data_IF_641499346773
#
_entry.id   IF_641499346773
#
_cell.length_a   1.000
_cell.length_b   1.000
_cell.length_c   1.000
_cell.angle_alpha   90.00
_cell.angle_beta   90.00
_cell.angle_gamma   90.00
#
_symmetry.space_group_name_H-M   'P 1'
#
loop_
_entity.id
_entity.type
_entity.pdbx_description
1 polymer ?
#
# COMPACT_ATOMS: atom_id res chain seq x y z
N UNK A 1 20.62 5.81 -14.12
CA UNK A 1 20.28 5.58 -12.55
C UNK A 1 18.92 5.23 -12.45
N UNK A 2 18.82 4.10 -12.08
CA UNK A 2 17.66 3.28 -11.91
C UNK A 2 17.07 3.30 -10.40
N UNK A 3 16.33 3.94 -9.86
CA UNK A 3 15.91 4.35 -8.98
C UNK A 3 14.83 2.91 -8.53
N UNK A 4 15.10 1.80 -7.98
CA UNK A 4 14.37 1.21 -7.29
C UNK A 4 13.49 1.90 -6.45
N UNK A 5 13.34 2.67 -6.68
CA UNK A 5 12.24 3.76 -5.93
C UNK A 5 11.01 2.83 -5.32
N UNK A 6 11.03 2.41 -4.40
CA UNK A 6 9.59 1.68 -3.71
C UNK A 6 8.68 2.45 -4.03
N UNK A 7 7.74 1.96 -4.99
CA UNK A 7 6.76 3.10 -5.41
C UNK A 7 5.86 3.44 -4.13
N UNK A 8 5.94 4.72 -4.27
CA UNK A 8 5.10 5.76 -3.18
C UNK A 8 3.65 4.84 -3.30
N UNK A 9 3.45 5.74 -1.74
CA UNK A 9 2.03 4.65 -1.71
C UNK A 9 1.07 5.75 -2.59
N UNK A 10 1.05 6.90 -2.76
CA UNK A 10 0.26 7.79 -4.07
C UNK A 10 0.09 7.42 -5.13
N UNK A 11 1.45 6.85 -5.75
CA UNK A 11 1.38 6.19 -7.24
C UNK A 11 1.13 5.16 -7.62
N UNK A 12 1.04 3.73 -5.77
CA UNK A 12 0.47 2.79 -6.04
C UNK A 12 -0.90 2.62 -5.99
N UNK A 13 -1.47 3.71 -5.71
CA UNK A 13 -2.71 3.77 -4.83
C UNK A 13 -3.84 4.16 -6.41
N UNK A 14 -2.94 5.51 -7.29
CA UNK A 14 -3.12 6.13 -8.46
C UNK A 14 -3.24 4.93 -9.25
N UNK A 15 -2.23 3.95 -9.59
CA UNK A 15 -2.35 2.63 -10.55
C UNK A 15 -3.38 1.96 -10.21
N UNK A 16 -3.25 1.43 -9.08
CA UNK A 16 -4.88 0.60 -8.17
C UNK A 16 -6.13 0.67 -8.97
N UNK A 17 -6.26 2.12 -8.80
CA UNK A 17 -7.54 2.62 -9.51
C UNK A 17 -7.89 2.78 -11.02
N UNK A 18 -6.60 3.36 -11.27
CA UNK A 18 -6.94 3.11 -12.98
C UNK A 18 -7.29 1.51 -13.49
N UNK A 19 -6.05 0.53 -12.66
CA UNK A 19 -6.61 -1.39 -13.35
C UNK A 19 -8.06 -1.36 -12.62
N UNK A 20 -8.66 -0.73 -11.95
CA UNK A 20 -10.09 -0.77 -11.30
C UNK A 20 -10.97 -0.34 -12.57
N UNK A 21 -10.66 1.07 -12.66
CA UNK A 21 -11.07 1.45 -13.62
C UNK A 21 -11.67 0.82 -15.09
N UNK A 22 -10.50 -0.09 -15.66
CA UNK A 22 -10.16 -0.55 -16.83
C UNK A 22 -10.86 -1.60 -16.92
N UNK A 23 -11.09 -2.48 -15.59
CA UNK A 23 -11.53 -4.07 -15.02
C UNK A 23 -13.07 -3.50 -15.63
N UNK A 24 -13.55 -2.65 -14.56
CA UNK A 24 -15.06 -1.81 -14.83
C UNK A 24 -15.68 -1.62 -16.19
N UNK A 25 -14.62 -1.18 -16.84
CA UNK A 25 -15.10 -0.69 -18.43
C UNK A 25 -15.19 -1.67 -19.31
N UNK A 26 -14.73 -2.96 -18.89
CA UNK A 26 -15.02 -4.02 -19.78
C UNK A 26 -14.51 -3.85 -21.19
N UNK A 27 -14.79 -4.79 -21.84
CA UNK A 27 -14.55 -4.99 -23.16
C UNK A 27 -12.54 -5.75 -22.96
N UNK A 28 -12.01 -6.16 -21.98
CA UNK A 28 -10.93 -7.21 -22.32
C UNK A 28 -11.43 -8.82 -22.45
N UNK A 29 -10.60 -8.87 -23.26
CA UNK A 29 -10.29 -10.91 -22.96
C UNK A 29 -10.08 -11.07 -21.43
N UNK A 30 -10.45 -12.38 -21.39
CA UNK A 30 -10.01 -13.11 -20.25
C UNK A 30 -8.75 -12.78 -19.61
N UNK A 31 -7.95 -13.37 -20.74
CA UNK A 31 -6.15 -12.87 -20.21
C UNK A 31 -5.63 -11.70 -20.05
N UNK A 32 -6.43 -10.90 -20.58
CA UNK A 32 -6.42 -9.12 -19.85
C UNK A 32 -7.23 -9.14 -18.73
N UNK A 33 -8.01 -9.45 -18.25
CA UNK A 33 -9.15 -9.12 -17.22
C UNK A 33 -7.88 -10.02 -16.10
N UNK A 34 -7.41 -11.28 -16.34
CA UNK A 34 -6.85 -11.65 -15.30
C UNK A 34 -5.25 -11.18 -15.32
N UNK A 35 -4.40 -10.54 -15.90
CA UNK A 35 -3.42 -9.48 -16.20
C UNK A 35 -3.49 -8.11 -15.52
N UNK A 36 -4.72 -7.78 -15.45
CA UNK A 36 -4.75 -6.87 -14.65
C UNK A 36 -5.20 -7.19 -13.30
N UNK A 37 -5.75 -8.04 -13.13
CA UNK A 37 -6.35 -8.58 -11.79
C UNK A 37 -4.97 -8.51 -11.09
N UNK A 38 -4.17 -9.35 -11.02
CA UNK A 38 -3.12 -10.03 -11.03
C UNK A 38 -2.31 -8.57 -9.99
N UNK A 39 -2.34 -7.54 -11.20
CA UNK A 39 -1.66 -6.49 -11.09
C UNK A 39 -2.36 -5.43 -9.93
N UNK A 40 -3.66 -5.27 -9.72
CA UNK A 40 -4.56 -4.81 -8.63
C UNK A 40 -3.78 -5.23 -8.04
N UNK A 41 -4.14 -6.96 -7.36
CA UNK A 41 -3.38 -7.57 -6.47
C UNK A 41 -2.07 -7.18 -5.53
N UNK A 42 -1.29 -6.93 -6.46
CA UNK A 42 0.46 -7.00 -5.89
C UNK A 42 0.25 -5.52 -5.62
N UNK A 43 -0.66 -4.20 -6.14
CA UNK A 43 -0.60 -2.44 -5.85
C UNK A 43 -1.46 -2.93 -4.75
N UNK A 44 -2.53 -3.19 -4.48
CA UNK A 44 -3.15 -3.82 -3.20
C UNK A 44 -2.32 -3.77 -1.86
N UNK A 45 -1.49 -4.92 -1.98
CA UNK A 45 -0.40 -5.29 -0.74
C UNK A 45 0.56 -4.34 -0.98
N UNK A 46 0.90 -4.11 -1.88
CA UNK A 46 2.17 -2.38 -1.76
C UNK A 46 1.13 -1.53 -0.95
N UNK A 47 0.48 -1.59 -1.41
CA UNK A 47 -0.26 -0.04 -0.44
C UNK A 47 -0.65 -0.80 1.34
N UNK A 48 -1.41 -1.65 1.10
CA UNK A 48 -1.37 -2.52 2.37
C UNK A 48 -0.20 -2.50 3.05
N UNK A 49 0.81 -2.90 2.69
CA UNK A 49 2.48 -2.22 3.22
C UNK A 49 3.12 -1.14 3.99
N UNK A 50 2.36 -0.19 3.03
CA UNK A 50 2.71 1.26 3.25
C UNK A 50 1.92 1.52 4.31
N UNK A 51 0.62 1.22 4.43
CA UNK A 51 -0.44 1.96 5.75
C UNK A 51 -0.28 0.93 6.97
N UNK A 52 0.00 -0.36 6.91
CA UNK A 52 0.49 -0.99 7.81
C UNK A 52 2.25 -0.38 8.81
N UNK A 53 3.14 0.28 8.28
CA UNK A 53 4.39 0.64 8.08
C UNK A 53 3.81 2.19 9.03
N UNK A 54 2.92 2.79 8.52
CA UNK A 54 2.33 4.27 9.27
C UNK A 54 1.68 4.01 10.15
N UNK A 55 0.63 2.59 10.18
CA UNK A 55 -0.02 2.38 11.66
C UNK A 55 0.90 2.09 12.86
N UNK A 56 2.01 1.46 12.67
CA UNK A 56 3.10 0.71 13.16
C UNK A 56 4.04 1.52 13.93
N UNK A 57 4.37 2.81 12.63
CA UNK A 57 4.83 4.08 13.59
C UNK A 57 4.35 4.79 14.38
N UNK A 58 2.84 5.27 14.47
CA UNK A 58 2.42 5.81 14.72
C UNK A 58 1.77 5.24 16.36
N UNK A 59 1.56 4.00 16.38
CA UNK A 59 1.58 3.00 17.59
C UNK A 59 2.90 3.50 18.53
N UNK A 60 4.29 3.27 17.58
CA UNK A 60 5.62 3.62 18.26
C UNK A 60 5.41 4.84 19.50
N UNK A 61 5.03 5.93 18.45
CA UNK A 61 5.11 7.30 19.00
C UNK A 61 4.01 8.03 20.25
N UNK A 62 2.78 6.14 19.90
CA UNK A 62 2.26 6.87 21.40
C UNK A 62 2.16 5.67 22.46
N UNK A 63 3.10 5.27 22.83
CA UNK A 63 3.44 4.21 24.02
C UNK A 63 4.21 5.63 24.53
N UNK A 64 3.21 5.72 26.03
CA UNK A 64 4.00 6.59 26.43
C UNK A 64 4.74 6.23 27.10
N UNK A 65 6.30 7.14 27.32
CA UNK A 65 7.69 6.69 28.21
C UNK A 65 7.05 6.52 29.70
N UNK A 66 6.63 5.10 29.70
CA UNK A 66 6.40 4.47 31.30
C UNK A 66 7.09 4.79 31.39
N UNK A 67 6.87 6.01 32.80
CA UNK A 67 7.91 6.56 33.55
C UNK A 67 9.12 6.40 34.06
N UNK A 68 10.33 7.08 33.27
CA UNK A 68 12.12 6.62 34.11
C UNK A 68 11.87 7.40 35.51
N UNK A 69 10.94 7.36 35.96
CA UNK A 69 10.33 7.76 37.13
C UNK A 69 10.23 7.15 38.58
N UNK A 70 11.33 5.68 38.55
CA UNK A 70 10.64 5.57 40.23
C UNK A 70 11.76 6.24 40.85
N UNK A 71 11.14 6.72 42.13
CA UNK A 71 11.16 6.76 42.96
C UNK A 71 10.64 6.34 44.44
N UNK A 72 11.82 5.26 45.32
CA UNK A 72 11.95 4.47 46.29
C UNK A 72 10.37 3.25 46.37
#
# INVERSE_FOLDING_TARGET
>A
MAQEETLSYEKARDELAEVVKRLETGGLTLEESLALWERGERLASVCEEWLEGARARLAAAMVPKADEDAPF
#
